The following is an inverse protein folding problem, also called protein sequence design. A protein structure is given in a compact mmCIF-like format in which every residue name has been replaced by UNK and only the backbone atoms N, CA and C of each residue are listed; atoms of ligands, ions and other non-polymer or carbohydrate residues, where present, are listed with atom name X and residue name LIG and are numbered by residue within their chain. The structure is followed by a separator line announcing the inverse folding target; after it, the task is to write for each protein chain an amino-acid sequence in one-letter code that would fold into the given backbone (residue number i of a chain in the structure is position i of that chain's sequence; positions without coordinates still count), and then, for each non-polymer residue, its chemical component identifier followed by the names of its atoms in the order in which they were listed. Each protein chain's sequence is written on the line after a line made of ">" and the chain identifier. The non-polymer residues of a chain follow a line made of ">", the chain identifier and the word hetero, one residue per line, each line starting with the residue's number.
data_IF_713251377352
#
_entry.id   IF_713251377352
#
_cell.length_a   1.000
_cell.length_b   1.000
_cell.length_c   1.000
_cell.angle_alpha   90.00
_cell.angle_beta   90.00
_cell.angle_gamma   90.00
#
_symmetry.space_group_name_H-M   'P 1'
#
loop_
_entity.id
_entity.type
_entity.pdbx_description
1 polymer ?
#
# COMPACT_ATOMS: atom_id res chain seq x y z
N UNK A 1 -9.08 -48.91 -14.43
CA UNK A 1 -8.61 -47.73 -14.73
C UNK A 1 -10.12 -46.94 -14.75
N UNK A 2 -10.20 -45.85 -14.11
CA UNK A 2 -11.13 -44.82 -14.73
C UNK A 2 -10.62 -43.70 -13.26
N UNK A 3 -9.21 -43.01 -13.74
CA UNK A 3 -9.65 -41.36 -13.31
C UNK A 3 -11.03 -40.78 -13.51
N UNK A 4 -10.81 -39.71 -12.76
CA UNK A 4 -10.70 -38.45 -12.91
C UNK A 4 -11.65 -37.56 -12.28
N UNK A 5 -11.23 -36.36 -11.98
CA UNK A 5 -11.71 -34.74 -11.78
C UNK A 5 -12.06 -34.37 -10.28
N UNK A 6 -11.24 -34.67 -9.23
CA UNK A 6 -10.81 -33.65 -8.11
C UNK A 6 -10.79 -32.59 -8.14
N UNK A 7 -11.90 -31.77 -8.42
CA UNK A 7 -12.04 -30.39 -8.88
C UNK A 7 -12.15 -29.81 -6.81
N UNK A 8 -10.39 -28.97 -6.88
CA UNK A 8 -10.03 -27.96 -6.30
C UNK A 8 -10.49 -26.98 -6.32
N UNK A 9 -12.02 -27.25 -5.90
CA UNK A 9 -13.08 -25.51 -5.40
C UNK A 9 -12.94 -25.59 -4.21
N UNK A 10 -13.17 -24.07 -4.04
CA UNK A 10 -13.05 -23.54 -2.21
C UNK A 10 -11.92 -23.71 -1.48
N UNK A 11 -10.49 -23.16 -2.04
CA UNK A 11 -9.77 -22.65 -0.69
C UNK A 11 -9.72 -21.23 -0.27
N UNK A 12 -10.52 -20.51 -0.15
CA UNK A 12 -11.39 -19.14 0.63
C UNK A 12 -11.20 -19.65 1.84
N UNK A 13 -10.11 -19.26 2.53
CA UNK A 13 -9.75 -19.10 3.81
C UNK A 13 -10.02 -17.93 4.60
N UNK A 14 -10.92 -17.43 5.21
CA UNK A 14 -11.62 -16.47 6.10
C UNK A 14 -10.92 -16.48 7.58
N UNK A 15 -10.38 -15.49 7.80
CA UNK A 15 -9.85 -15.16 9.13
C UNK A 15 -10.33 -14.18 9.81
N UNK A 16 -10.73 -14.73 11.37
CA UNK A 16 -11.25 -13.69 12.56
C UNK A 16 -10.08 -12.96 12.53
N UNK A 17 -10.29 -11.86 12.74
CA UNK A 17 -9.47 -10.71 13.13
C UNK A 17 -8.68 -10.51 14.07
N UNK A 18 -9.74 -11.02 15.05
CA UNK A 18 -9.74 -10.66 16.88
C UNK A 18 -8.42 -12.07 17.52
N UNK A 19 -8.25 -12.92 16.42
CA UNK A 19 -7.31 -14.06 17.53
C UNK A 19 -6.99 -15.15 16.45
N UNK A 20 -6.85 -14.73 15.23
CA UNK A 20 -5.65 -15.58 14.24
C UNK A 20 -5.61 -17.03 14.21
N UNK A 21 -6.77 -17.58 14.57
CA UNK A 21 -6.71 -19.08 14.65
C UNK A 21 -7.60 -19.53 13.40
N UNK A 22 -7.39 -20.47 12.61
CA UNK A 22 -8.56 -21.41 11.51
C UNK A 22 -9.60 -22.16 12.59
N UNK A 23 -10.93 -21.21 12.32
CA UNK A 23 -11.80 -21.71 12.21
C UNK A 23 -13.00 -22.69 11.06
N UNK A 24 -12.82 -23.44 11.43
CA UNK A 24 -14.01 -24.69 10.48
C UNK A 24 -15.38 -23.90 10.36
N UNK A 25 -15.64 -24.12 9.06
CA UNK A 25 -17.16 -23.22 8.63
C UNK A 25 -18.24 -24.36 9.16
N UNK A 26 -17.73 -25.27 9.50
CA UNK A 26 -19.09 -26.43 10.42
C UNK A 26 -19.66 -25.39 11.62
N UNK A 27 -18.72 -24.65 12.51
CA UNK A 27 -18.33 -24.06 13.55
C UNK A 27 -19.63 -22.89 13.19
N UNK A 28 -19.47 -22.22 12.68
CA UNK A 28 -20.05 -20.87 11.98
C UNK A 28 -21.54 -21.08 12.04
N UNK A 29 -22.53 -20.08 13.15
CA UNK A 29 -23.92 -20.61 12.84
C UNK A 29 -24.30 -19.63 12.00
N UNK A 30 -25.16 -20.38 10.66
CA UNK A 30 -25.83 -19.83 10.18
C UNK A 30 -26.84 -19.09 10.56
N UNK A 31 -27.40 -19.16 11.44
CA UNK A 31 -28.48 -18.35 12.28
C UNK A 31 -28.27 -16.99 12.87
N UNK A 32 -27.40 -16.68 12.78
CA UNK A 32 -26.83 -14.73 13.09
C UNK A 32 -27.21 -14.20 12.29
N UNK A 33 -28.69 -13.97 12.44
CA UNK A 33 -28.92 -12.40 11.58
C UNK A 33 -28.31 -11.47 11.75
N UNK A 34 -27.80 -10.39 10.87
CA UNK A 34 -26.65 -9.52 10.94
C UNK A 34 -27.56 -8.17 11.83
N UNK A 35 -27.34 -8.46 13.21
CA UNK A 35 -27.68 -7.48 14.22
C UNK A 35 -27.02 -5.95 13.23
N UNK A 36 -28.24 -5.07 13.34
CA UNK A 36 -28.20 -3.82 13.05
C UNK A 36 -27.46 -2.95 13.77
N UNK A 37 -25.69 -3.17 13.68
CA UNK A 37 -24.85 -2.57 14.73
C UNK A 37 -24.96 -1.27 14.11
N UNK A 38 -25.92 -0.24 14.62
CA UNK A 38 -26.10 1.05 14.46
C UNK A 38 -24.30 1.63 14.11
N UNK A 39 -24.89 2.92 13.44
CA UNK A 39 -23.05 3.65 13.21
C UNK A 39 -22.31 3.82 13.90
N UNK A 40 -22.42 3.58 15.03
CA UNK A 40 -21.28 4.14 16.40
C UNK A 40 -20.82 3.20 16.64
N UNK A 41 -20.62 1.56 16.24
CA UNK A 41 -20.08 0.31 16.26
C UNK A 41 -18.97 0.22 15.19
N UNK A 42 -19.33 0.72 13.75
CA UNK A 42 -17.99 1.46 13.33
C UNK A 42 -17.04 2.48 13.34
N UNK A 43 -17.36 3.46 14.29
CA UNK A 43 -16.33 4.14 14.75
C UNK A 43 -15.45 3.48 16.08
N UNK A 44 -16.35 2.42 16.63
CA UNK A 44 -15.22 1.74 17.91
C UNK A 44 -14.75 0.42 17.52
N UNK A 45 -14.59 0.33 16.11
CA UNK A 45 -13.80 -1.10 15.65
C UNK A 45 -12.60 0.31 14.57
N UNK A 46 -13.38 0.88 13.73
CA UNK A 46 -11.74 2.32 13.71
C UNK A 46 -11.06 2.56 14.69
N UNK A 47 -11.78 3.59 15.93
CA UNK A 47 -11.01 2.68 17.24
C UNK A 47 -10.09 1.84 17.69
N UNK A 48 -10.94 0.62 17.69
CA UNK A 48 -9.97 -0.58 17.78
C UNK A 48 -9.07 -1.10 16.58
N UNK A 49 -9.03 -0.81 15.56
CA UNK A 49 -8.19 -0.67 14.34
C UNK A 49 -6.94 0.40 14.90
N UNK A 50 -7.48 1.17 15.35
CA UNK A 50 -6.25 2.43 15.37
C UNK A 50 -5.46 2.12 16.40
N UNK A 51 -6.14 1.31 17.97
CA UNK A 51 -5.26 0.71 19.00
C UNK A 51 -4.32 -0.10 18.56
N UNK A 52 -5.13 -1.39 17.85
CA UNK A 52 -4.31 -2.79 17.33
C UNK A 52 -3.21 -2.33 16.38
N UNK A 53 -3.39 -1.25 15.71
CA UNK A 53 -2.13 -0.75 14.62
C UNK A 53 -1.92 0.53 15.76
N UNK A 54 -0.64 0.62 16.51
CA UNK A 54 0.19 1.27 17.33
C UNK A 54 0.64 2.14 15.89
N UNK A 55 -0.14 2.33 14.97
CA UNK A 55 0.13 3.79 13.77
C UNK A 55 1.36 4.88 14.52
N UNK A 56 1.05 4.79 15.79
CA UNK A 56 1.43 6.17 16.68
C UNK A 56 2.90 6.25 17.73
N UNK A 57 3.06 5.31 17.42
CA UNK A 57 4.83 5.07 18.25
C UNK A 57 5.52 4.65 17.91
N UNK A 58 5.62 3.96 16.61
CA UNK A 58 6.83 3.71 15.14
C UNK A 58 6.49 4.22 13.62
N UNK A 59 5.20 5.06 13.62
CA UNK A 59 4.70 5.59 12.37
C UNK A 59 5.73 6.43 11.97
N UNK A 60 7.14 6.55 12.26
CA UNK A 60 8.16 6.95 11.43
C UNK A 60 8.85 6.40 9.97
N UNK A 61 7.65 7.26 8.70
CA UNK A 61 9.07 7.01 7.68
C UNK A 61 10.24 7.44 7.43
N UNK A 62 10.85 6.65 7.43
CA UNK A 62 12.77 6.69 7.49
C UNK A 62 13.01 7.95 6.85
N UNK A 63 13.86 8.54 6.93
CA UNK A 63 14.09 9.63 6.26
C UNK A 63 14.53 10.11 5.30
N UNK A 64 15.28 8.81 4.69
CA UNK A 64 15.57 8.14 3.04
C UNK A 64 14.94 7.80 2.71
N UNK A 65 13.65 7.06 3.27
CA UNK A 65 12.25 7.26 2.30
C UNK A 65 11.49 8.17 1.94
N UNK A 66 11.41 8.70 3.12
CA UNK A 66 11.00 10.30 3.37
C UNK A 66 11.53 11.08 1.99
N UNK A 67 12.66 11.31 2.31
CA UNK A 67 13.68 12.17 0.81
C UNK A 67 13.24 11.87 -0.77
N UNK A 68 13.30 10.28 -0.31
CA UNK A 68 13.36 9.56 -1.87
C UNK A 68 11.41 10.23 -2.44
N UNK A 69 10.82 9.75 -1.28
CA UNK A 69 9.42 10.04 -1.76
C UNK A 69 9.12 11.70 -2.07
N UNK A 70 9.69 12.34 -1.13
CA UNK A 70 9.50 14.10 -2.10
C UNK A 70 9.84 14.28 -3.02
N UNK A 71 11.22 13.76 -3.04
CA UNK A 71 11.94 13.78 -4.25
C UNK A 71 11.20 13.48 -5.97
N UNK A 72 10.34 12.25 -5.51
CA UNK A 72 9.27 11.39 -6.38
C UNK A 72 8.34 12.37 -6.48
N UNK A 73 7.47 13.74 -5.61
CA UNK A 73 6.46 13.94 -5.73
C UNK A 73 6.76 15.44 -6.16
N UNK A 74 8.09 16.07 -5.72
CA UNK A 74 8.48 17.18 -6.22
C UNK A 74 8.89 17.33 -7.66
N UNK A 75 9.04 16.23 -8.23
CA UNK A 75 9.58 15.63 -9.60
C UNK A 75 11.54 16.28 -9.94
N UNK A 76 11.77 15.96 -8.64
CA UNK A 76 13.12 16.58 -8.64
C UNK A 76 14.25 15.03 -8.99
N UNK A 77 13.34 14.23 -8.48
CA UNK A 77 14.01 13.23 -8.40
C UNK A 77 12.97 11.87 -9.12
N UNK A 78 13.17 11.47 -10.09
CA UNK A 78 12.23 10.88 -10.85
C UNK A 78 12.25 9.08 -11.00
N UNK A 79 13.47 9.08 -10.23
CA UNK A 79 13.71 7.46 -9.82
C UNK A 79 13.65 7.04 -8.72
N UNK A 80 12.86 5.72 -8.68
CA UNK A 80 12.42 5.24 -7.00
C UNK A 80 13.14 3.91 -7.12
N UNK A 81 13.36 3.43 -6.07
CA UNK A 81 14.15 1.80 -6.17
C UNK A 81 12.89 1.14 -6.22
N UNK A 82 12.61 -0.17 -6.70
CA UNK A 82 11.63 -1.29 -7.22
C UNK A 82 10.64 -1.18 -5.98
N UNK A 83 11.16 -1.15 -4.45
CA UNK A 83 9.76 -1.05 -3.53
C UNK A 83 8.87 0.14 -3.50
N UNK A 84 9.19 1.50 -3.78
CA UNK A 84 9.18 2.55 -3.19
C UNK A 84 8.18 2.68 -4.95
N UNK A 85 8.64 2.14 -6.00
CA UNK A 85 7.82 1.45 -7.07
C UNK A 85 6.80 1.14 -7.29
N UNK A 86 7.01 0.13 -6.43
CA UNK A 86 5.76 -0.65 -6.03
C UNK A 86 4.43 -0.28 -5.37
N UNK A 87 4.90 0.62 -3.95
CA UNK A 87 4.32 0.98 -3.12
C UNK A 87 3.61 2.07 -4.15
N UNK A 88 4.18 3.07 -4.76
CA UNK A 88 3.24 4.24 -5.35
C UNK A 88 2.54 3.95 -6.42
N UNK A 89 2.70 2.73 -6.93
CA UNK A 89 1.88 2.03 -8.00
C UNK A 89 0.89 1.01 -7.20
N UNK A 90 0.35 1.43 -6.14
CA UNK A 90 -0.73 0.33 -5.30
C UNK A 90 -0.67 -1.09 -5.37
N UNK A 91 0.72 -1.81 -5.51
CA UNK A 91 1.07 -2.89 -5.45
C UNK A 91 1.35 -3.93 -4.34
N UNK A 92 0.18 -4.10 -3.77
CA UNK A 92 0.77 -4.38 -2.50
C UNK A 92 1.86 -5.34 -1.97
N UNK A 93 1.33 -6.62 -3.13
CA UNK A 93 2.04 -7.83 -3.27
C UNK A 93 3.53 -7.82 -3.49
N UNK A 94 3.31 -6.97 -4.58
CA UNK A 94 5.19 -6.33 -4.77
C UNK A 94 5.35 -5.64 -4.17
N UNK A 95 4.79 -4.69 -2.96
CA UNK A 95 5.83 -3.93 -2.42
C UNK A 95 6.02 -4.54 -1.38
N UNK A 96 5.43 -5.80 -0.52
CA UNK A 96 5.73 -6.45 0.57
C UNK A 96 6.86 -7.43 -0.50
N UNK A 97 7.00 -7.69 -1.31
CA UNK A 97 8.13 -9.21 -1.67
C UNK A 97 9.18 -8.56 -1.50
N UNK A 98 9.20 -6.99 -1.99
CA UNK A 98 10.43 -5.95 -2.27
C UNK A 98 10.64 -5.48 -0.54
N UNK A 99 10.39 -5.14 0.43
CA UNK A 99 10.45 -4.58 0.87
C UNK A 99 11.44 -5.65 2.38
N UNK A 100 12.32 -4.85 2.69
CA UNK A 100 13.29 -5.43 3.63
C UNK A 100 12.49 -5.34 4.77
N UNK A 101 13.47 -5.59 5.97
CA UNK A 101 12.79 -5.80 7.42
C UNK A 101 12.41 -4.74 7.83
N UNK A 102 12.93 -3.63 7.65
CA UNK A 102 12.51 -1.92 8.32
C UNK A 102 11.54 -1.46 7.50
N UNK A 103 11.54 -1.44 5.98
CA UNK A 103 10.68 -1.31 5.20
C UNK A 103 9.04 -1.76 5.43
N UNK A 104 8.78 -3.31 5.73
CA UNK A 104 7.80 -3.82 5.54
C UNK A 104 7.32 -3.66 7.30
N UNK A 105 7.60 -3.16 8.44
CA UNK A 105 7.08 -2.64 9.68
C UNK A 105 6.52 -1.28 9.50
N UNK A 106 7.37 -0.25 8.37
CA UNK A 106 6.77 0.36 8.43
C UNK A 106 5.99 1.11 7.11
N UNK A 107 5.49 0.07 6.24
CA UNK A 107 4.80 0.10 5.36
C UNK A 107 3.20 1.21 5.29
N UNK A 108 2.39 0.42 6.55
CA UNK A 108 1.39 1.69 6.88
C UNK A 108 1.36 3.01 6.38
N UNK A 109 2.35 3.18 7.21
CA UNK A 109 3.16 5.11 7.94
C UNK A 109 3.52 5.59 6.16
N UNK A 110 4.54 4.37 5.38
CA UNK A 110 4.60 5.19 4.47
C UNK A 110 3.56 5.11 3.25
N UNK A 111 2.29 4.15 3.28
CA UNK A 111 1.78 4.59 2.89
C UNK A 111 0.87 5.42 2.68
N UNK A 112 0.47 5.74 4.69
CA UNK A 112 -0.12 6.80 4.76
C UNK A 112 0.08 8.20 4.01
N UNK A 113 1.48 8.16 4.29
CA UNK A 113 2.48 9.79 4.03
C UNK A 113 2.18 9.43 1.93
N UNK A 114 2.02 8.68 1.63
CA UNK A 114 2.11 8.53 0.14
C UNK A 114 0.73 9.41 -0.30
N UNK A 115 -0.50 8.58 0.37
CA UNK A 115 -2.07 8.96 0.24
C UNK A 115 -2.18 10.42 0.67
N UNK A 116 -1.57 11.21 1.66
CA UNK A 116 -1.68 12.34 2.58
C UNK A 116 -1.24 13.17 1.89
N UNK A 117 0.52 12.94 1.60
CA UNK A 117 1.13 14.29 1.41
C UNK A 117 2.10 14.24 0.13
N UNK A 118 1.47 13.21 -1.05
CA UNK A 118 2.26 13.05 -2.46
C UNK A 118 0.41 13.89 -3.52
N UNK A 119 1.17 14.41 -3.92
CA UNK A 119 0.05 14.94 -5.36
C UNK A 119 -0.82 13.39 -5.63
N UNK A 120 -1.74 13.59 -6.25
CA UNK A 120 -2.81 12.57 -6.34
C UNK A 120 -2.25 12.20 -8.10
N UNK A 121 -1.76 12.58 -8.95
CA UNK A 121 -1.14 12.25 -10.04
C UNK A 121 0.22 11.71 -10.36
N UNK A 122 1.01 11.45 -9.22
CA UNK A 122 1.76 11.15 -9.03
C UNK A 122 2.25 9.20 -8.35
N UNK A 123 0.90 8.88 -7.93
CA UNK A 123 0.98 7.80 -7.41
C UNK A 123 -0.39 6.78 -8.14
N UNK A 124 -0.87 5.66 -7.64
CA UNK A 124 -2.03 5.16 -8.19
C UNK A 124 -2.12 3.72 -9.11
N UNK A 125 -1.97 4.01 -10.18
CA UNK A 125 -2.30 3.05 -11.24
C UNK A 125 -0.23 2.80 -12.14
N UNK A 126 -0.28 1.33 -12.18
CA UNK A 126 1.53 1.55 -13.00
C UNK A 126 1.46 2.54 -14.26
N UNK A 127 0.09 2.99 -14.67
CA UNK A 127 0.49 3.63 -15.89
C UNK A 127 0.15 5.48 -15.23
N UNK A 128 0.06 5.68 -14.40
CA UNK A 128 0.22 7.01 -13.76
C UNK A 128 1.60 7.43 -13.51
N UNK A 129 1.67 5.93 -12.57
CA UNK A 129 3.28 6.38 -12.29
C UNK A 129 4.09 6.69 -13.13
N UNK A 130 3.99 6.00 -14.63
CA UNK A 130 5.18 6.21 -15.75
C UNK A 130 4.74 7.63 -16.56
N UNK A 131 3.66 7.74 -16.54
CA UNK A 131 3.05 8.77 -17.12
C UNK A 131 3.60 10.20 -16.06
N UNK A 132 3.84 10.14 -14.69
CA UNK A 132 4.43 11.07 -14.11
C UNK A 132 6.01 10.81 -13.85
N UNK A 133 6.62 9.80 -14.08
CA UNK A 133 7.31 10.28 -14.58
C UNK A 133 8.24 10.39 -15.53
N UNK A 134 7.61 10.21 -16.87
CA UNK A 134 7.63 10.79 -18.33
C UNK A 134 7.91 12.53 -18.17
N UNK A 135 6.69 12.84 -17.26
CA UNK A 135 6.53 14.46 -17.13
C UNK A 135 7.74 14.79 -16.43
N UNK A 136 7.73 14.20 -15.17
CA UNK A 136 9.33 14.67 -14.27
C UNK A 136 10.67 14.57 -15.68
N UNK A 137 11.00 13.83 -16.34
CA UNK A 137 11.69 13.42 -17.14
C UNK A 137 11.90 15.09 -18.34
N UNK A 138 10.91 15.07 -19.32
CA UNK A 138 10.44 15.98 -20.12
C UNK A 138 10.65 17.12 -19.08
N UNK A 139 10.37 17.92 -17.84
CA UNK A 139 10.75 18.80 -17.00
C UNK A 139 12.44 19.08 -16.47
N UNK A 140 13.14 17.89 -16.55
CA UNK A 140 14.27 17.65 -15.74
C UNK A 140 15.04 18.29 -17.61
N UNK A 141 14.41 17.71 -18.45
CA UNK A 141 14.94 17.88 -20.02
C UNK A 141 15.10 19.47 -20.09
N UNK A 142 14.00 19.68 -20.03
CA UNK A 142 13.44 21.12 -20.92
C UNK A 142 14.15 22.07 -19.68
N UNK A 143 14.77 21.67 -18.34
CA UNK A 143 15.02 22.70 -17.41
C UNK A 143 16.66 22.67 -18.07
N UNK A 144 17.39 21.68 -18.45
CA UNK A 144 18.45 21.38 -18.94
C UNK A 144 18.99 21.92 -20.31
N UNK A 145 17.78 22.24 -21.04
CA UNK A 145 18.01 23.09 -21.89
C UNK A 145 17.65 24.43 -22.27
N UNK A 146 16.84 25.06 -21.10
CA UNK A 146 17.08 26.02 -20.90
C UNK A 146 18.22 26.86 -19.80
N UNK A 147 18.81 26.29 -19.33
CA UNK A 147 20.12 26.19 -18.50
C UNK A 147 21.39 24.93 -19.22
N UNK A 148 21.70 25.93 -20.22
CA UNK A 148 22.99 24.80 -20.39
C UNK A 148 23.63 26.10 -20.37
N UNK A 149 24.92 25.95 -19.62
CA UNK A 149 25.75 26.70 -19.21
C UNK A 149 26.08 27.52 -20.04
N UNK A 150 26.36 28.46 -20.03
CA UNK A 150 27.13 29.86 -20.78
C UNK A 150 28.52 29.27 -20.58
N UNK A 151 29.33 28.93 -21.77
CA UNK A 151 30.18 28.98 -22.21
C UNK A 151 31.71 29.61 -21.34
#
# INVERSE_FOLDING_TARGET
>A
MSDSHGRLDDKRAWYSVSEWKLVPRSTLDDSIEPEEHGEGEAYSLLGRLSSAIDITSDGFVSPHIKAALDGWGDGSHPFCGDFLRAVLSNDLLEAVGRADYYNIRTLPAIASYVYNSLPLECHGTPTKVREWQAKCLAAIEAKRAAGAVPT
#
